data_IF_102005163013
#
_entry.id   IF_102005163013
#
_cell.length_a   1.000
_cell.length_b   1.000
_cell.length_c   1.000
_cell.angle_alpha   90.00
_cell.angle_beta   90.00
_cell.angle_gamma   90.00
#
_symmetry.space_group_name_H-M   'P 1'
#
loop_
_entity.id
_entity.type
_entity.pdbx_description
1 polymer ?
#
# COMPACT_ATOMS: atom_id res chain seq x y z
N UNK A 1 23.53 -10.08 21.13
CA UNK A 1 23.72 -10.34 19.58
C UNK A 1 22.62 -9.49 18.86
N UNK A 2 21.32 -10.14 19.13
CA UNK A 2 19.92 -9.59 18.53
C UNK A 2 19.47 -7.99 18.79
N UNK A 3 20.49 -7.27 19.74
CA UNK A 3 20.26 -5.75 20.34
C UNK A 3 21.14 -5.22 19.28
N UNK A 4 22.33 -5.53 18.94
CA UNK A 4 23.48 -4.89 18.76
C UNK A 4 23.00 -4.79 16.88
N UNK A 5 22.42 -5.99 15.77
CA UNK A 5 21.95 -6.03 14.85
C UNK A 5 20.79 -5.03 14.86
N UNK A 6 19.39 -4.90 15.36
CA UNK A 6 18.63 -3.79 15.41
C UNK A 6 19.44 -2.43 15.45
N UNK A 7 20.10 -1.92 16.39
CA UNK A 7 20.71 -0.45 16.63
C UNK A 7 21.33 -0.27 15.24
N UNK A 8 22.68 -1.21 15.36
CA UNK A 8 23.58 -0.69 14.19
C UNK A 8 22.64 -0.64 12.62
N UNK A 9 21.75 -1.66 12.27
CA UNK A 9 21.13 -1.25 11.10
C UNK A 9 19.90 -0.10 11.49
N UNK A 10 19.46 0.48 12.23
CA UNK A 10 18.70 1.60 12.37
C UNK A 10 19.58 2.75 12.06
N UNK A 11 20.93 2.94 12.66
CA UNK A 11 21.85 3.64 12.68
C UNK A 11 22.65 3.93 11.03
N UNK A 12 22.33 2.79 10.30
CA UNK A 12 22.76 2.33 9.00
C UNK A 12 21.55 3.01 8.30
N UNK A 13 20.50 2.87 8.63
CA UNK A 13 19.26 3.45 8.05
C UNK A 13 19.28 5.00 7.87
N UNK A 14 19.29 5.56 9.10
CA UNK A 14 19.12 6.72 9.46
C UNK A 14 20.17 7.56 9.18
N UNK A 15 21.52 7.23 8.56
CA UNK A 15 22.43 7.82 8.14
C UNK A 15 22.10 7.79 6.03
N UNK A 16 21.81 6.87 5.89
CA UNK A 16 21.22 6.36 4.49
C UNK A 16 20.16 7.55 3.79
N UNK A 17 19.17 7.85 5.12
CA UNK A 17 18.23 9.00 5.04
C UNK A 17 18.36 10.68 5.18
N UNK A 18 19.45 10.95 5.68
CA UNK A 18 20.13 11.50 5.93
C UNK A 18 21.02 12.53 4.67
N UNK A 19 21.43 11.22 3.76
CA UNK A 19 22.10 11.69 2.46
C UNK A 19 20.95 11.44 1.52
N UNK A 20 19.98 11.10 1.59
CA UNK A 20 19.10 11.01 0.40
C UNK A 20 18.12 12.63 0.84
N UNK A 21 17.46 13.18 1.98
CA UNK A 21 17.33 14.46 2.14
C UNK A 21 18.07 15.12 1.76
N UNK A 22 19.37 15.56 2.30
CA UNK A 22 20.33 16.64 1.58
C UNK A 22 20.32 16.60 -0.17
N UNK A 23 20.24 15.12 -0.41
CA UNK A 23 19.83 15.25 -2.43
C UNK A 23 18.51 15.67 -2.58
N UNK A 24 17.51 15.32 -1.85
CA UNK A 24 15.94 16.05 -2.46
C UNK A 24 15.70 17.55 -1.67
N UNK A 25 16.32 17.79 -0.90
CA UNK A 25 15.85 19.01 -0.29
C UNK A 25 16.72 20.31 -1.68
N UNK A 26 18.18 19.75 -2.07
CA UNK A 26 19.07 20.55 -3.25
C UNK A 26 18.14 20.63 -4.55
N UNK A 27 16.94 19.19 -4.51
CA UNK A 27 16.61 19.52 -6.17
C UNK A 27 14.89 20.36 -5.83
N UNK A 28 14.75 20.71 -4.81
CA UNK A 28 13.45 21.67 -4.28
C UNK A 28 12.02 20.95 -4.57
N UNK A 29 12.13 19.52 -4.79
CA UNK A 29 10.97 18.89 -5.07
C UNK A 29 10.28 18.37 -4.23
N UNK A 30 9.07 18.44 -3.93
CA UNK A 30 8.86 17.61 -2.70
C UNK A 30 7.71 16.30 -2.59
N UNK A 31 8.63 15.14 -3.64
CA UNK A 31 8.62 14.35 -4.32
C UNK A 31 8.87 13.34 -3.47
N UNK A 32 8.49 12.05 -3.29
CA UNK A 32 8.92 11.06 -2.96
C UNK A 32 9.66 10.51 -3.66
N UNK A 33 10.85 9.68 -3.54
CA UNK A 33 12.04 9.01 -4.26
C UNK A 33 11.26 7.80 -4.47
N UNK A 34 11.36 7.19 -5.77
CA UNK A 34 10.61 6.06 -6.03
C UNK A 34 11.72 5.12 -5.82
N UNK A 35 13.23 5.25 -6.68
CA UNK A 35 14.25 4.55 -7.16
C UNK A 35 15.42 5.32 -7.57
N UNK A 36 16.65 4.99 -7.95
CA UNK A 36 17.58 5.34 -8.45
C UNK A 36 18.31 4.96 -10.01
N UNK A 37 18.12 5.37 -11.20
CA UNK A 37 18.87 4.94 -12.16
C UNK A 37 20.12 4.72 -11.93
N UNK A 38 20.41 3.95 -13.33
CA UNK A 38 21.46 2.99 -13.69
C UNK A 38 23.02 4.11 -13.16
N UNK A 39 22.76 5.47 -12.87
CA UNK A 39 23.95 6.71 -12.72
C UNK A 39 23.70 7.01 -11.68
N UNK A 40 22.80 6.58 -10.83
CA UNK A 40 22.72 6.76 -9.27
C UNK A 40 22.10 7.76 -8.93
N UNK A 41 21.04 8.46 -10.12
CA UNK A 41 20.37 9.32 -9.84
C UNK A 41 18.95 9.18 -9.26
N UNK A 42 18.47 10.56 -8.25
CA UNK A 42 16.51 9.62 -7.36
C UNK A 42 15.89 9.68 -9.36
N UNK A 43 15.30 9.05 -8.73
CA UNK A 43 14.04 8.76 -9.62
C UNK A 43 12.69 8.80 -9.15
N UNK A 44 11.96 10.21 -9.39
CA UNK A 44 11.22 10.48 -8.16
C UNK A 44 9.82 9.57 -8.65
N UNK A 45 8.81 9.57 -7.44
CA UNK A 45 7.12 9.21 -8.06
C UNK A 45 6.65 9.73 -9.34
N UNK A 46 6.06 9.56 -10.37
CA UNK A 46 6.29 10.67 -11.44
C UNK A 46 5.00 11.46 -11.01
N UNK A 47 4.33 11.16 -10.39
CA UNK A 47 3.21 12.56 -9.80
C UNK A 47 3.13 11.75 -7.84
N UNK A 48 2.43 12.71 -7.25
CA UNK A 48 1.08 12.18 -5.87
C UNK A 48 0.64 10.89 -6.29
N UNK A 49 0.16 10.64 -7.70
CA UNK A 49 -0.78 9.25 -7.15
C UNK A 49 -0.15 8.06 -7.78
N UNK A 50 1.26 8.04 -7.54
CA UNK A 50 2.61 7.06 -7.69
C UNK A 50 2.19 6.16 -6.30
N UNK A 51 1.53 4.77 -6.74
CA UNK A 51 1.33 3.73 -5.63
C UNK A 51 2.36 3.81 -4.40
N UNK A 52 3.85 4.01 -4.87
CA UNK A 52 4.93 4.56 -3.57
C UNK A 52 4.83 5.24 -3.32
N UNK A 53 4.48 6.50 -3.27
CA UNK A 53 4.49 7.96 -2.79
C UNK A 53 4.31 7.84 -0.88
N UNK A 54 3.82 6.57 -0.70
CA UNK A 54 3.82 6.93 0.79
C UNK A 54 4.88 6.20 1.49
N UNK A 55 5.34 5.25 0.87
CA UNK A 55 6.60 4.48 1.54
C UNK A 55 7.64 5.25 1.78
N UNK A 56 8.02 6.38 1.50
CA UNK A 56 9.22 7.59 2.02
C UNK A 56 8.18 7.78 2.89
N UNK A 57 7.24 8.63 3.18
CA UNK A 57 7.01 9.77 4.29
C UNK A 57 6.49 7.88 5.55
N UNK A 58 6.25 7.08 5.06
CA UNK A 58 6.10 5.64 6.42
C UNK A 58 7.66 5.55 7.08
N UNK A 59 8.58 5.25 5.94
CA UNK A 59 10.14 5.06 6.27
C UNK A 59 10.22 5.73 7.62
N UNK A 60 10.07 7.58 7.32
CA UNK A 60 10.36 8.50 8.04
C UNK A 60 9.83 8.18 9.56
N UNK A 61 8.22 8.25 9.49
CA UNK A 61 7.69 7.55 10.57
C UNK A 61 8.43 6.33 11.36
N UNK A 62 8.85 5.76 10.76
CA UNK A 62 9.77 4.17 11.65
C UNK A 62 10.61 4.52 12.20
N UNK A 63 12.13 5.71 11.43
CA UNK A 63 12.88 6.14 11.80
C UNK A 63 12.56 7.22 13.13
N UNK A 64 11.63 7.77 13.33
CA UNK A 64 11.12 8.72 14.17
C UNK A 64 10.40 7.68 15.67
N UNK A 65 9.78 6.33 15.87
CA UNK A 65 9.62 5.89 15.94
C UNK A 65 11.09 4.82 16.60
N UNK A 66 11.72 4.53 16.15
CA UNK A 66 12.87 3.77 16.48
C UNK A 66 14.01 4.72 17.05
N UNK A 67 13.82 5.66 16.91
CA UNK A 67 15.20 6.60 17.37
C UNK A 67 14.84 7.65 18.55
N UNK A 68 13.26 8.17 18.40
CA UNK A 68 12.85 9.25 18.81
C UNK A 68 13.76 10.56 18.97
N UNK A 69 14.52 10.72 17.59
CA UNK A 69 14.38 11.81 17.31
C UNK A 69 13.52 12.92 16.37
N UNK A 70 13.08 14.39 16.96
CA UNK A 70 12.11 15.12 16.21
C UNK A 70 12.43 15.49 14.90
N UNK A 71 13.78 15.43 14.27
CA UNK A 71 14.01 15.51 12.94
C UNK A 71 13.16 14.67 11.97
N UNK A 72 12.91 13.49 12.27
CA UNK A 72 12.36 12.64 11.73
C UNK A 72 10.77 12.48 11.49
N UNK A 73 10.27 13.16 12.69
CA UNK A 73 9.22 13.60 12.90
C UNK A 73 8.86 14.40 12.43
N UNK A 74 9.43 15.61 12.26
CA UNK A 74 9.17 16.90 10.89
C UNK A 74 9.71 16.72 9.73
N UNK A 75 10.33 15.54 9.43
CA UNK A 75 10.63 15.26 8.42
C UNK A 75 9.16 14.32 7.74
N UNK A 76 8.81 13.59 8.72
CA UNK A 76 7.90 12.76 8.39
C UNK A 76 6.71 13.52 8.14
N UNK A 77 6.14 14.34 8.78
CA UNK A 77 5.00 15.43 8.73
C UNK A 77 5.18 16.18 7.42
N UNK A 78 6.18 16.40 6.70
CA UNK A 78 6.66 17.15 5.69
C UNK A 78 6.32 16.07 4.43
N UNK A 79 6.39 15.29 4.40
CA UNK A 79 6.51 14.57 3.42
C UNK A 79 4.65 13.88 3.42
N UNK A 80 4.37 13.52 4.79
CA UNK A 80 2.99 12.86 5.05
C UNK A 80 1.82 13.90 3.95
N UNK A 81 2.15 15.39 4.50
CA UNK A 81 0.94 16.32 4.24
C UNK A 81 1.09 16.89 2.75
N UNK A 82 2.42 16.56 2.04
CA UNK A 82 2.28 16.32 0.74
C UNK A 82 1.37 15.78 -0.19
N UNK A 83 0.79 14.21 0.69
CA UNK A 83 0.04 13.51 0.28
C UNK A 83 -1.40 13.38 0.41
N UNK A 84 -1.39 14.91 1.14
CA UNK A 84 -3.35 15.34 1.34
C UNK A 84 -3.97 14.73 0.44
N UNK A 85 -4.39 15.13 -0.70
CA UNK A 85 -4.87 15.31 -1.91
C UNK A 85 -5.74 13.41 -2.23
N UNK A 86 -4.41 12.88 -2.15
CA UNK A 86 -4.48 11.05 -2.55
C UNK A 86 -5.63 10.68 -1.57
N UNK A 87 -6.14 10.96 -0.69
CA UNK A 87 -7.50 10.62 0.37
C UNK A 87 -8.57 10.49 -0.46
N UNK A 88 -8.74 11.09 -2.33
CA UNK A 88 -9.72 10.95 -3.16
C UNK A 88 -9.39 9.92 -4.23
N UNK A 89 -8.48 9.29 -4.03
CA UNK A 89 -8.17 8.37 -5.32
C UNK A 89 -9.48 7.17 -4.98
N UNK A 90 -9.96 7.00 -6.58
CA UNK A 90 -10.53 5.92 -6.63
C UNK A 90 -10.60 5.47 -7.88
N UNK A 91 -9.41 5.45 -8.19
CA UNK A 91 -9.17 5.22 -10.08
C UNK A 91 -8.55 3.55 -9.59
N UNK A 92 -7.75 3.41 -8.27
CA UNK A 92 -7.16 2.19 -7.85
C UNK A 92 -7.22 1.86 -6.62
N UNK A 93 -6.85 0.64 -6.36
CA UNK A 93 -6.96 0.25 -4.83
C UNK A 93 -5.51 0.83 -4.10
N UNK A 94 -4.64 1.31 -4.46
CA UNK A 94 -3.01 1.49 -3.78
C UNK A 94 -3.45 2.78 -2.79
N UNK A 95 -4.48 3.49 -2.85
CA UNK A 95 -4.96 4.30 -1.68
C UNK A 95 -4.68 4.19 -0.03
N UNK A 96 -4.73 2.67 -0.03
CA UNK A 96 -4.19 1.62 0.98
C UNK A 96 -2.73 1.95 1.22
N UNK A 97 -2.30 1.68 0.48
CA UNK A 97 -0.37 1.86 0.55
C UNK A 97 -0.24 3.64 0.72
N UNK A 98 -0.59 4.13 -0.40
CA UNK A 98 -0.13 5.85 0.00
C UNK A 98 -0.66 6.10 1.12
N UNK A 99 -1.90 6.32 1.55
CA UNK A 99 -2.51 6.87 3.13
C UNK A 99 -1.94 6.10 4.10
N UNK A 100 -2.22 4.56 4.27
CA UNK A 100 -1.61 4.14 5.13
C UNK A 100 -0.42 3.53 5.44
N UNK A 101 0.75 4.22 5.05
CA UNK A 101 1.79 3.88 5.07
C UNK A 101 2.34 5.70 5.47
N UNK A 102 1.87 6.34 5.01
CA UNK A 102 2.17 7.94 5.28
C UNK A 102 0.92 8.42 6.71
N UNK A 103 -0.14 8.70 6.27
CA UNK A 103 -1.25 9.16 7.73
C UNK A 103 -1.17 7.86 8.79
N UNK A 104 -1.55 7.21 8.29
CA UNK A 104 -1.76 5.73 9.85
C UNK A 104 -0.78 5.79 10.43
N UNK A 105 0.19 5.93 9.82
CA UNK A 105 1.50 5.66 10.66
C UNK A 105 1.69 6.76 11.14
N UNK A 106 1.47 8.14 10.75
CA UNK A 106 1.51 9.20 11.79
C UNK A 106 0.78 9.70 12.50
N UNK A 107 -0.75 8.89 13.00
CA UNK A 107 -1.94 8.86 13.49
C UNK A 107 -1.11 7.97 14.28
N UNK A 108 -0.64 6.61 14.11
CA UNK A 108 0.04 6.03 15.30
C UNK A 108 1.03 6.31 16.11
N UNK A 109 1.48 7.58 15.69
CA UNK A 109 3.11 8.48 16.80
C UNK A 109 2.12 9.81 17.07
N UNK A 110 0.74 9.76 17.32
CA UNK A 110 0.44 10.82 18.00
C UNK A 110 -0.24 12.18 16.89
N UNK A 111 -0.80 11.54 15.50
CA UNK A 111 -0.76 12.84 15.10
C UNK A 111 -2.36 12.52 14.95
N UNK A 112 -3.42 13.03 15.90
CA UNK A 112 -4.69 12.41 16.31
C UNK A 112 -5.39 14.01 14.78
N UNK A 113 -4.98 14.97 14.35
CA UNK A 113 -5.42 15.33 13.07
C UNK A 113 -5.85 14.91 11.75
N UNK A 114 -5.29 13.33 11.50
CA UNK A 114 -5.17 12.64 10.41
C UNK A 114 -6.28 11.81 10.50
N UNK A 115 -7.08 11.95 11.29
CA UNK A 115 -8.05 10.62 11.35
C UNK A 115 -9.00 11.49 10.05
N UNK A 116 -9.64 12.26 9.82
CA UNK A 116 -10.46 12.52 8.62
C UNK A 116 -10.32 12.18 7.60
N UNK A 117 -8.77 11.89 7.14
CA UNK A 117 -7.90 12.35 5.74
C UNK A 117 -7.81 10.64 5.99
N UNK A 118 -7.40 10.16 7.04
CA UNK A 118 -7.79 8.20 7.02
C UNK A 118 -9.35 7.59 6.62
N UNK A 119 -10.24 7.96 7.26
CA UNK A 119 -11.84 7.91 7.32
C UNK A 119 -12.65 8.33 5.74
N UNK A 120 -11.93 9.50 4.76
CA UNK A 120 -12.11 10.35 3.90
C UNK A 120 -11.19 9.05 2.78
N UNK A 121 -10.04 8.39 2.57
CA UNK A 121 -9.05 7.72 2.37
C UNK A 121 -9.93 6.24 2.30
N UNK A 122 -10.64 5.77 3.35
CA UNK A 122 -11.46 4.57 3.20
C UNK A 122 -12.85 4.72 2.43
N UNK A 123 -13.09 5.84 2.26
CA UNK A 123 -14.74 5.94 1.73
C UNK A 123 -14.30 5.97 0.16
N UNK A 124 -12.73 6.72 0.08
CA UNK A 124 -12.71 6.47 -1.87
C UNK A 124 -12.75 4.94 -2.22
N UNK A 125 -11.19 4.43 -1.22
CA UNK A 125 -11.02 2.87 -1.32
C UNK A 125 -12.18 2.15 -1.38
N UNK A 126 -13.42 2.09 -0.57
CA UNK A 126 -14.97 1.77 -0.68
C UNK A 126 -15.84 1.95 -2.01
N UNK A 127 -15.32 3.03 -2.60
CA UNK A 127 -15.99 2.93 -4.21
C UNK A 127 -15.39 2.29 -5.16
N UNK A 128 -14.46 0.78 -4.76
CA UNK A 128 -14.13 0.01 -5.63
C UNK A 128 -14.67 -1.08 -5.17
N UNK A 129 -15.45 -0.84 -4.24
CA UNK A 129 -16.03 -2.30 -3.68
C UNK A 129 -16.83 -3.02 -4.58
N UNK A 130 -17.20 -4.25 -4.72
CA UNK A 130 -18.05 -5.19 -5.77
C UNK A 130 -18.88 -5.45 -5.11
N UNK A 131 -20.04 -5.36 -4.60
CA UNK A 131 -20.88 -6.15 -3.38
C UNK A 131 -21.40 -7.59 -4.49
N UNK A 132 -21.56 -7.98 -5.74
CA UNK A 132 -21.66 -9.07 -6.10
C UNK A 132 -20.59 -10.23 -6.23
N UNK A 133 -19.20 -9.33 -5.65
CA UNK A 133 -18.04 -10.14 -6.18
C UNK A 133 -17.63 -10.58 -4.73
N UNK A 134 -17.91 -9.51 -3.46
CA UNK A 134 -17.60 -9.32 -1.92
C UNK A 134 -16.04 -8.96 -2.27
N UNK A 135 -15.44 -8.61 -3.29
CA UNK A 135 -14.21 -7.83 -3.35
C UNK A 135 -13.67 -6.53 -3.66
N UNK A 136 -12.84 -5.72 -3.16
CA UNK A 136 -12.58 -5.13 -3.66
C UNK A 136 -11.18 -4.46 -4.89
N UNK A 137 -12.17 -3.81 -6.07
CA UNK A 137 -11.60 -3.95 -7.44
C UNK A 137 -9.81 -3.52 -7.55
N UNK A 138 -8.78 -3.85 -8.05
CA UNK A 138 -7.43 -3.38 -7.84
C UNK A 138 -7.24 -2.68 -8.80
N UNK A 139 -7.63 -2.99 -10.09
CA UNK A 139 -7.50 -1.52 -11.13
C UNK A 139 -8.72 -1.44 -12.12
N UNK A 140 -8.53 -0.67 -12.96
CA UNK A 140 -9.49 -0.21 -13.90
C UNK A 140 -9.11 -0.96 -15.29
N UNK A 141 -10.64 -1.54 -15.43
CA UNK A 141 -10.11 -2.60 -16.55
C UNK A 141 -10.62 -2.04 -18.16
N UNK A 142 -11.02 -0.72 -18.22
CA UNK A 142 -11.00 -0.04 -19.77
C UNK A 142 -10.24 0.36 -19.75
N UNK A 143 -9.08 0.42 -19.85
CA UNK A 143 -8.55 1.72 -20.46
C UNK A 143 -6.80 1.26 -19.61
N UNK A 144 -5.39 1.50 -20.67
CA UNK A 144 -4.37 1.11 -19.92
C UNK A 144 -4.19 -0.75 -20.98
N UNK A 145 -3.01 -1.24 -20.08
CA UNK A 145 -2.40 -2.28 -20.35
C UNK A 145 -3.92 -3.66 -19.91
N UNK A 146 -4.28 -3.17 -18.93
CA UNK A 146 -5.33 -3.90 -18.13
C UNK A 146 -6.62 -4.12 -18.87
N UNK A 147 -6.89 -3.35 -19.65
CA UNK A 147 -7.84 -3.48 -21.03
C UNK A 147 -7.19 -4.31 -21.74
N UNK A 148 -6.21 -4.75 -22.17
CA UNK A 148 -6.17 -5.60 -23.10
C UNK A 148 -6.14 -7.09 -23.01
N UNK A 149 -5.78 -7.44 -20.87
CA UNK A 149 -6.21 -9.10 -20.42
C UNK A 149 -7.68 -9.16 -20.15
N UNK A 150 -8.45 -8.79 -20.76
CA UNK A 150 -9.74 -8.94 -20.50
C UNK A 150 -10.56 -9.42 -19.31
N UNK A 151 -10.18 -8.89 -18.48
CA UNK A 151 -10.38 -8.37 -17.02
C UNK A 151 -11.61 -8.07 -16.58
N UNK A 152 -12.62 -8.47 -16.10
CA UNK A 152 -13.63 -7.49 -15.55
C UNK A 152 -13.38 -7.04 -14.23
N UNK A 153 -13.31 -7.94 -13.01
CA UNK A 153 -12.70 -7.28 -11.85
C UNK A 153 -11.69 -8.20 -11.41
N UNK A 154 -10.57 -7.45 -11.79
CA UNK A 154 -8.98 -8.21 -11.43
C UNK A 154 -8.69 -7.42 -9.70
N UNK A 155 -8.37 -8.53 -8.92
CA UNK A 155 -8.05 -8.74 -7.37
C UNK A 155 -6.74 -8.85 -7.41
N UNK A 156 -5.34 -7.97 -7.37
CA UNK A 156 -4.38 -8.11 -6.87
C UNK A 156 -4.07 -8.82 -5.30
N UNK A 157 -3.55 -9.93 -5.19
CA UNK A 157 -3.07 -10.28 -3.78
C UNK A 157 -2.49 -9.63 -3.02
N UNK A 158 -1.69 -8.33 -3.05
CA UNK A 158 -1.20 -7.34 -2.25
C UNK A 158 -2.78 -6.08 -1.36
N UNK A 159 -3.58 -6.57 -2.04
CA UNK A 159 -4.79 -5.34 -1.80
C UNK A 159 -5.24 -6.04 -0.32
N UNK A 160 -5.00 -6.90 0.09
CA UNK A 160 -4.92 -6.88 1.39
C UNK A 160 -4.67 -6.40 2.41
N UNK A 161 -3.16 -5.43 2.10
CA UNK A 161 -2.59 -4.49 3.16
C UNK A 161 -3.86 -3.14 3.16
N UNK A 162 -4.51 -3.19 2.13
CA UNK A 162 -4.90 -1.88 2.03
C UNK A 162 -6.50 -2.14 3.01
N UNK A 163 -6.59 -3.20 3.39
CA UNK A 163 -7.72 -3.75 4.40
C UNK A 163 -7.85 -3.21 5.87
N UNK A 164 -6.16 -2.91 6.32
CA UNK A 164 -5.92 -1.73 7.03
C UNK A 164 -6.66 -0.51 7.69
N UNK A 165 -6.52 -0.04 6.54
CA UNK A 165 -7.54 1.27 6.33
C UNK A 165 -8.86 1.25 6.57
N UNK A 166 -9.59 0.06 5.94
CA UNK A 166 -10.56 -0.01 6.33
C UNK A 166 -10.99 -0.34 7.78
N UNK A 167 -10.43 -1.18 8.45
CA UNK A 167 -10.17 -1.28 10.11
C UNK A 167 -10.41 -0.39 10.92
N UNK A 168 -9.27 0.51 10.42
CA UNK A 168 -8.87 1.73 11.31
C UNK A 168 -10.15 2.60 10.89
N UNK A 169 -10.77 2.92 9.59
CA UNK A 169 -11.74 3.68 9.43
C UNK A 169 -12.84 3.61 10.28
N UNK A 170 -13.20 2.50 10.50
CA UNK A 170 -14.16 1.85 11.51
C UNK A 170 -13.70 2.04 12.82
N UNK A 171 -13.10 1.85 13.01
CA UNK A 171 -12.50 2.11 14.84
C UNK A 171 -12.50 3.66 15.41
N UNK A 172 -12.52 4.58 14.06
CA UNK A 172 -12.77 6.20 13.84
C UNK A 172 -13.66 6.66 14.14
N UNK A 173 -14.73 6.23 13.32
CA UNK A 173 -16.03 6.85 12.86
C UNK A 173 -17.23 6.02 13.30
N UNK A 174 -16.86 4.56 13.61
CA UNK A 174 -17.98 3.93 14.38
C UNK A 174 -19.37 3.38 12.98
N UNK A 175 -18.61 3.26 11.75
CA UNK A 175 -18.97 2.81 10.48
C UNK A 175 -18.85 1.58 9.98
N UNK A 176 -19.51 0.26 10.32
CA UNK A 176 -19.09 -0.76 10.45
C UNK A 176 -19.04 -1.42 8.86
N UNK A 177 -19.58 -0.36 8.04
CA UNK A 177 -19.50 -1.00 6.80
C UNK A 177 -18.17 -1.16 6.05
N UNK A 178 -17.29 -0.67 6.68
CA UNK A 178 -16.02 -1.06 6.09
C UNK A 178 -15.08 -1.93 6.42
N UNK A 179 -15.34 -2.32 7.91
CA UNK A 179 -15.03 -3.51 8.32
C UNK A 179 -15.94 -4.36 7.69
N UNK A 180 -16.89 -4.38 7.29
CA UNK A 180 -17.78 -5.61 6.51
C UNK A 180 -16.93 -5.80 5.29
N UNK A 181 -16.93 -4.88 4.75
CA UNK A 181 -15.93 -4.79 3.13
C UNK A 181 -14.66 -5.27 3.33
N UNK A 182 -13.96 -5.36 4.48
CA UNK A 182 -12.70 -5.70 4.85
C UNK A 182 -12.81 -7.09 4.77
N UNK A 183 -14.10 -7.50 6.00
CA UNK A 183 -14.01 -8.94 6.23
C UNK A 183 -13.98 -9.98 4.69
N UNK A 184 -15.60 -9.11 4.07
CA UNK A 184 -15.99 -10.01 2.66
C UNK A 184 -14.40 -10.20 1.56
N UNK A 185 -13.97 -9.21 1.75
CA UNK A 185 -12.41 -9.05 0.78
C UNK A 185 -11.96 -10.31 0.79
N UNK A 186 -11.31 -10.51 2.59
CA UNK A 186 -10.25 -11.15 3.17
C UNK A 186 -10.56 -12.50 2.96
N UNK A 187 -12.25 -12.91 2.93
CA UNK A 187 -12.60 -14.29 3.22
C UNK A 187 -12.92 -14.83 1.63
N UNK A 188 -13.18 -13.73 0.59
CA UNK A 188 -12.71 -13.93 -0.69
C UNK A 188 -11.54 -14.23 -1.26
N UNK A 189 -10.42 -13.56 -0.71
CA UNK A 189 -8.82 -13.85 -0.78
C UNK A 189 -8.08 -15.46 -0.46
N UNK A 190 -9.05 -15.30 1.00
CA UNK A 190 -8.83 -16.88 1.64
C UNK A 190 -9.10 -17.88 0.50
N UNK A 191 -10.25 -18.29 -0.06
CA UNK A 191 -11.08 -18.68 -0.46
C UNK A 191 -10.41 -18.90 -1.95
N UNK A 192 -10.19 -18.16 -2.74
CA UNK A 192 -9.78 -17.91 -4.23
C UNK A 192 -8.30 -17.45 -4.70
N UNK A 193 -7.59 -17.22 -4.14
CA UNK A 193 -6.11 -16.58 -4.04
C UNK A 193 -5.28 -17.78 -3.63
N UNK A 194 -5.50 -18.64 -2.89
CA UNK A 194 -4.70 -19.53 -2.50
C UNK A 194 -4.51 -21.15 -3.15
N UNK A 195 -3.40 -21.63 -3.50
CA UNK A 195 -3.33 -23.01 -3.92
C UNK A 195 -3.21 -23.88 -2.98
N UNK A 196 -3.64 -24.70 -2.69
CA UNK A 196 -3.52 -26.55 -2.04
C UNK A 196 -2.25 -26.49 -1.13
N UNK A 197 -1.11 -26.25 -1.72
CA UNK A 197 -0.31 -25.78 -1.18
C UNK A 197 0.63 -24.70 -0.17
N UNK A 198 -0.49 -24.12 -0.27
CA UNK A 198 -0.24 -22.30 0.44
C UNK A 198 0.36 -21.49 -0.38
N UNK A 199 0.45 -21.66 -1.72
CA UNK A 199 1.24 -20.64 -2.30
C UNK A 199 -0.32 -19.80 -3.13
N UNK A 200 0.25 -18.66 -3.83
CA UNK A 200 -1.05 -17.57 -4.27
C UNK A 200 -0.73 -17.51 -5.85
N UNK A 201 -2.02 -17.09 -5.88
CA UNK A 201 -2.11 -16.20 -7.31
C UNK A 201 -1.43 -15.28 -7.13
N UNK A 202 -1.19 -14.22 -8.15
CA UNK A 202 -0.92 -12.86 -8.18
C UNK A 202 -2.09 -12.24 -8.14
N UNK A 203 -3.42 -12.54 -9.55
CA UNK A 203 -3.96 -11.91 -9.68
C UNK A 203 -5.42 -12.98 -10.02
N UNK A 204 -6.70 -12.55 -9.65
CA UNK A 204 -7.78 -13.28 -9.26
C UNK A 204 -8.69 -12.29 -10.13
N UNK A 205 -9.33 -12.86 -11.22
CA UNK A 205 -10.27 -12.25 -11.86
C UNK A 205 -11.84 -12.46 -11.72
N UNK A 206 -13.07 -11.91 -11.07
CA UNK A 206 -14.07 -12.07 -10.77
C UNK A 206 -15.23 -11.59 -12.07
N UNK A 207 -16.33 -12.49 -12.04
CA UNK A 207 -17.29 -11.53 -12.55
C UNK A 207 -18.24 -10.70 -11.26
N UNK A 208 -18.36 -9.53 -11.77
CA UNK A 208 -18.65 -8.59 -10.60
C UNK A 208 -20.00 -8.44 -10.05
N UNK A 209 -20.94 -9.67 -11.01
CA UNK A 209 -22.58 -10.31 -10.23
C UNK A 209 -22.67 -11.36 -9.00
N UNK A 210 -21.46 -12.38 -9.88
CA UNK A 210 -21.74 -13.14 -9.37
C UNK A 210 -20.93 -13.89 -8.41
N UNK A 211 -19.09 -12.95 -8.17
CA UNK A 211 -18.39 -13.44 -7.75
C UNK A 211 -18.27 -15.03 -7.84
N UNK A 212 -18.39 -15.19 -9.21
CA UNK A 212 -17.56 -16.73 -9.48
C UNK A 212 -16.15 -16.36 -10.43
N UNK A 213 -14.75 -16.78 -10.02
CA UNK A 213 -13.74 -16.64 -10.71
C UNK A 213 -13.82 -17.30 -11.83
N UNK A 214 -13.20 -15.77 -12.93
CA UNK A 214 -12.89 -15.57 -13.99
C UNK A 214 -11.93 -16.81 -14.78
N UNK A 215 -10.78 -15.44 -14.08
CA UNK A 215 -9.11 -16.26 -14.42
C UNK A 215 -8.35 -16.89 -13.22
N UNK A 216 -7.54 -17.14 -12.81
CA UNK A 216 -6.16 -16.44 -12.20
C UNK A 216 -4.51 -16.61 -13.21
N UNK A 217 -3.92 -15.74 -12.63
CA UNK A 217 -2.79 -15.65 -13.41
C UNK A 217 -1.45 -14.50 -12.66
N UNK A 218 -0.83 -14.41 -13.55
CA UNK A 218 -0.15 -13.38 -12.95
C UNK A 218 0.64 -12.57 -13.95
N UNK A 219 0.27 -11.03 -13.40
CA UNK A 219 0.43 -10.10 -13.94
C UNK A 219 2.28 -9.58 -13.86
N UNK A 220 2.79 -9.66 -12.75
CA UNK A 220 3.92 -9.20 -11.78
C UNK A 220 4.30 -10.85 -11.43
N UNK A 221 5.51 -10.96 -12.11
CA UNK A 221 6.21 -12.38 -11.83
C UNK A 221 6.66 -13.20 -12.89
N UNK A 222 6.90 -14.62 -12.55
CA UNK A 222 7.54 -15.15 -13.12
C UNK A 222 6.75 -16.36 -14.39
N UNK A 223 5.50 -16.97 -14.05
CA UNK A 223 4.56 -16.93 -14.47
C UNK A 223 3.44 -17.42 -14.02
N UNK A 224 2.08 -18.07 -14.57
CA UNK A 224 0.87 -18.15 -14.05
C UNK A 224 0.80 -19.57 -12.89
N UNK A 225 1.59 -20.49 -12.99
CA UNK A 225 1.82 -21.59 -12.34
C UNK A 225 3.03 -21.31 -11.33
N UNK A 226 3.46 -20.28 -11.31
CA UNK A 226 4.65 -20.04 -10.80
C UNK A 226 3.98 -19.75 -9.17
N UNK A 227 4.40 -20.18 -7.92
CA UNK A 227 4.78 -19.83 -6.58
C UNK A 227 5.35 -18.58 -6.27
N UNK A 228 6.15 -18.20 -7.48
CA UNK A 228 6.62 -16.73 -7.58
C UNK A 228 5.69 -15.47 -8.30
N UNK A 229 5.67 -14.84 -7.18
CA UNK A 229 4.77 -13.40 -7.40
C UNK A 229 5.38 -12.48 -6.94
N UNK A 230 5.88 -11.24 -7.20
CA UNK A 230 6.39 -10.27 -6.78
C UNK A 230 5.39 -9.26 -5.54
N UNK A 231 4.46 -9.24 -5.97
CA UNK A 231 3.50 -9.00 -4.22
C UNK A 231 3.43 -9.70 -3.25
N UNK A 232 3.55 -10.92 -3.47
CA UNK A 232 3.53 -11.76 -2.45
C UNK A 232 4.88 -12.10 -1.45
N UNK A 233 5.88 -11.46 -1.91
CA UNK A 233 7.27 -11.11 -0.65
C UNK A 233 7.05 -11.00 0.26
N UNK A 234 6.09 -9.68 0.13
CA UNK A 234 5.53 -9.01 1.13
C UNK A 234 4.71 -9.50 2.70
N UNK A 235 3.90 -10.38 1.89
CA UNK A 235 2.59 -10.91 2.15
C UNK A 235 2.51 -12.39 3.03
N UNK A 236 4.01 -12.89 2.52
CA UNK A 236 4.02 -14.74 2.70
C UNK A 236 5.11 -15.08 3.56
N UNK A 237 6.04 -13.80 3.86
CA UNK A 237 7.39 -14.22 4.88
C UNK A 237 6.41 -14.18 6.35
N UNK A 238 6.57 -15.90 6.56
CA UNK A 238 6.30 -16.53 7.69
C UNK A 238 7.26 -15.60 8.92
N UNK A 239 6.76 -15.04 9.98
CA UNK A 239 7.64 -15.02 11.46
C UNK A 239 8.07 -15.76 11.98
N UNK A 240 9.48 -16.16 11.15
CA UNK A 240 9.89 -16.83 12.51
C UNK A 240 10.83 -16.30 13.50
#
# INVERSE_FOLDING_TARGET
VEENYLSENVEYAAAQYDLLIEKLEKNGKPWAPRTVDTKGNIVYARNVWDWTSGFFAGSLWYLYNLTGDEKWKTLAKKYTEALKQQQYITSHHDIGFIIGCSYLNGMRMGQEAYDTIIVQAAKSLSTRFRSGAGVIQSWNTRTGWQAQRGWECPVIIDNMMNLEILFEATSLSGDSTFYNMAVSHADMTLKNHFRMDGSSYHVVDYDMRTGKVRSRCTAQGYSDESAWALSLIHISEPTR
#
